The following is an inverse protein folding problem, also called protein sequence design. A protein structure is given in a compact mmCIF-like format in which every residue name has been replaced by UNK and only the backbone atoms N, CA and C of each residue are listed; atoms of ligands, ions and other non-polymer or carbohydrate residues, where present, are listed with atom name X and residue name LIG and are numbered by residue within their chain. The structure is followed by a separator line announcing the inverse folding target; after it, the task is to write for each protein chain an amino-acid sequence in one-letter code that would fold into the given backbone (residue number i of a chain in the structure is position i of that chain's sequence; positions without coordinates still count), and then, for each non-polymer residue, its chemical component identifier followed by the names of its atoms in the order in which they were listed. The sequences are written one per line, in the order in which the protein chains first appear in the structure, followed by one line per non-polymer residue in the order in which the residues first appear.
data_IF_052213313583
#
_entry.id   IF_052213313583
#
_cell.length_a   1.000
_cell.length_b   1.000
_cell.length_c   1.000
_cell.angle_alpha   90.00
_cell.angle_beta   90.00
_cell.angle_gamma   90.00
#
_symmetry.space_group_name_H-M   'P 1'
#
loop_
_entity.id
_entity.type
_entity.pdbx_description
1 polymer ?
#
# COMPACT_ATOMS: atom_id res chain seq x y z
N UNK A 1 -21.56 -5.84 18.15
CA UNK A 1 -20.50 -7.02 18.07
C UNK A 1 -19.41 -6.90 17.62
N UNK A 2 -18.24 -7.05 17.24
CA UNK A 2 -17.18 -6.54 16.66
C UNK A 2 -17.46 -6.35 15.19
N UNK A 3 -18.35 -7.22 14.44
CA UNK A 3 -18.97 -7.38 13.00
C UNK A 3 -19.65 -5.74 12.58
N UNK A 4 -20.35 -5.50 13.84
CA UNK A 4 -21.07 -4.11 13.59
C UNK A 4 -19.64 -2.89 13.69
N UNK A 5 -18.45 -3.31 14.79
CA UNK A 5 -17.18 -2.11 14.62
C UNK A 5 -16.81 -2.10 12.97
N UNK A 6 -16.30 -3.33 12.81
CA UNK A 6 -15.85 -3.39 11.24
C UNK A 6 -16.69 -3.11 9.88
N UNK A 7 -18.15 -3.47 10.13
CA UNK A 7 -18.49 -2.87 9.47
C UNK A 7 -18.55 -1.36 9.74
N UNK A 8 -19.08 -0.74 10.10
CA UNK A 8 -18.45 0.95 10.74
C UNK A 8 -17.24 1.38 10.40
N UNK A 9 -16.14 0.46 10.64
CA UNK A 9 -14.80 1.13 10.41
C UNK A 9 -14.71 0.75 8.53
N UNK A 10 -15.20 0.09 7.53
CA UNK A 10 -14.88 0.02 6.45
C UNK A 10 -16.09 0.90 5.72
N UNK A 11 -17.18 1.61 6.66
CA UNK A 11 -17.58 2.26 5.70
C UNK A 11 -17.39 4.26 5.75
N UNK A 12 -16.23 4.45 6.56
CA UNK A 12 -15.18 5.09 6.55
C UNK A 12 -14.19 5.16 5.05
N UNK A 13 -13.98 3.99 4.42
CA UNK A 13 -13.59 4.18 3.11
C UNK A 13 -14.77 4.87 2.39
N UNK A 14 -15.29 5.20 2.76
CA UNK A 14 -16.29 5.50 1.28
C UNK A 14 -15.88 6.88 0.52
N UNK A 15 -15.30 7.54 1.80
CA UNK A 15 -14.93 9.13 1.89
C UNK A 15 -13.64 9.68 0.83
N UNK A 16 -13.01 8.09 0.22
CA UNK A 16 -12.65 8.11 -0.83
C UNK A 16 -12.63 6.88 -2.13
N UNK A 17 -13.77 6.01 -1.25
CA UNK A 17 -14.02 4.65 -2.16
C UNK A 17 -15.54 4.95 -1.56
N UNK A 18 -16.26 5.37 -2.79
CA UNK A 18 -17.71 5.72 -2.58
C UNK A 18 -18.65 4.25 -2.95
N UNK A 19 -17.99 3.61 -3.74
CA UNK A 19 -18.27 1.86 -3.63
C UNK A 19 -18.74 0.92 -2.30
N UNK A 20 -17.70 1.39 -0.95
CA UNK A 20 -17.82 0.82 -0.01
C UNK A 20 -19.27 1.21 0.60
N UNK A 21 -20.04 2.19 0.63
CA UNK A 21 -20.90 3.12 1.24
C UNK A 21 -22.59 2.22 0.21
N UNK A 22 -22.18 1.42 -1.24
CA UNK A 22 -23.38 0.97 -1.65
C UNK A 22 -24.27 -0.35 -1.01
N UNK A 23 -25.15 -0.08 -1.12
CA UNK A 23 -26.47 -1.01 -1.03
C UNK A 23 -25.32 -2.36 -1.06
N UNK A 24 -25.96 -2.68 -1.80
CA UNK A 24 -24.95 -4.21 -2.29
C UNK A 24 -23.66 -4.34 -1.74
N UNK A 25 -22.56 -3.28 -1.59
CA UNK A 25 -21.48 -3.80 -0.62
C UNK A 25 -21.58 -3.78 0.57
N UNK A 26 -22.41 -3.06 1.21
CA UNK A 26 -22.95 -3.20 3.04
C UNK A 26 -23.65 -4.86 3.19
N UNK A 27 -24.33 -4.97 2.23
CA UNK A 27 -24.68 -6.27 2.29
C UNK A 27 -23.78 -7.49 1.86
N UNK A 28 -23.20 -7.39 1.16
CA UNK A 28 -21.70 -8.28 1.13
C UNK A 28 -20.96 -8.14 2.24
N UNK A 29 -20.24 -7.11 2.46
CA UNK A 29 -19.38 -7.10 4.04
C UNK A 29 -20.47 -7.67 5.08
N UNK A 30 -22.16 -7.24 5.12
CA UNK A 30 -22.41 -7.62 6.40
C UNK A 30 -22.58 -9.56 6.30
N UNK A 31 -22.77 -10.02 5.29
CA UNK A 31 -22.66 -11.68 5.54
C UNK A 31 -20.92 -12.25 5.23
N UNK A 32 -20.63 -11.55 4.76
CA UNK A 32 -18.58 -12.08 4.86
C UNK A 32 -18.54 -11.59 6.15
N UNK A 33 -19.09 -10.98 7.18
CA UNK A 33 -18.51 -10.80 8.60
C UNK A 33 -19.23 -11.90 9.23
N UNK A 34 -20.01 -12.21 9.35
CA UNK A 34 -21.24 -13.28 9.54
C UNK A 34 -20.51 -14.32 10.65
N UNK A 35 -19.75 -14.96 10.19
CA UNK A 35 -18.38 -16.00 10.92
C UNK A 35 -17.96 -15.56 11.82
N UNK A 36 -17.92 -13.91 12.67
CA UNK A 36 -17.91 -13.23 13.95
C UNK A 36 -18.49 -13.69 14.88
N UNK A 37 -19.63 -13.77 14.49
CA UNK A 37 -20.76 -14.67 16.10
C UNK A 37 -19.94 -15.72 17.06
N UNK A 38 -19.36 -16.53 15.92
CA UNK A 38 -18.84 -17.44 17.01
C UNK A 38 -17.77 -17.79 17.41
N UNK A 39 -16.96 -15.80 17.78
CA UNK A 39 -15.85 -16.02 18.23
C UNK A 39 -16.23 -15.08 19.52
N UNK A 40 -15.40 -15.28 20.86
CA UNK A 40 -15.33 -14.26 22.05
C UNK A 40 -14.96 -13.63 21.72
N UNK A 41 -15.35 -12.43 20.78
CA UNK A 41 -14.43 -10.96 21.09
C UNK A 41 -15.00 -9.95 21.16
N UNK A 42 -16.19 -9.93 22.29
CA UNK A 42 -17.05 -8.93 23.21
C UNK A 42 -15.91 -8.06 23.98
N UNK A 43 -15.48 -7.06 24.33
CA UNK A 43 -15.25 -5.97 25.20
C UNK A 43 -13.56 -5.97 25.12
N UNK A 44 -12.91 -7.00 24.09
CA UNK A 44 -11.69 -7.23 23.42
C UNK A 44 -11.19 -5.84 23.19
N UNK A 45 -10.87 -5.02 23.45
CA UNK A 45 -10.02 -4.08 22.72
C UNK A 45 -9.08 -4.24 21.58
N UNK A 46 -8.04 -4.78 22.24
CA UNK A 46 -6.91 -5.59 21.04
C UNK A 46 -7.68 -6.08 20.16
N UNK A 47 -8.59 -6.99 20.28
CA UNK A 47 -9.01 -7.42 19.07
C UNK A 47 -9.65 -6.78 17.75
N UNK A 48 -10.80 -5.98 18.58
CA UNK A 48 -10.86 -4.84 18.09
C UNK A 48 -9.98 -3.76 16.81
N UNK A 49 -8.66 -3.47 18.06
CA UNK A 49 -7.90 -2.43 16.95
C UNK A 49 -7.04 -3.62 16.14
N UNK A 50 -7.09 -4.15 16.38
CA UNK A 50 -6.16 -5.91 15.56
C UNK A 50 -6.92 -6.19 14.25
N UNK A 51 -7.75 -6.12 14.06
CA UNK A 51 -8.84 -6.71 13.16
C UNK A 51 -9.16 -4.99 12.45
N UNK A 52 -9.27 -4.29 12.94
CA UNK A 52 -9.13 -2.62 11.77
C UNK A 52 -7.88 -2.39 11.49
N UNK A 53 -6.72 -2.65 12.23
CA UNK A 53 -5.61 -2.25 11.60
C UNK A 53 -5.46 -3.20 10.47
N UNK A 54 -5.37 -4.74 10.81
CA UNK A 54 -5.07 -5.09 9.29
C UNK A 54 -6.09 -5.20 8.07
N UNK A 55 -7.46 -5.15 8.24
CA UNK A 55 -8.38 -4.31 7.08
C UNK A 55 -7.65 -3.24 6.53
N UNK A 56 -7.27 -2.46 7.24
CA UNK A 56 -6.56 -0.66 6.60
C UNK A 56 -5.12 -1.03 5.83
N UNK A 57 -4.55 -2.21 6.83
CA UNK A 57 -2.87 -2.41 6.29
C UNK A 57 -3.22 -2.98 4.88
N UNK A 58 -4.64 -4.00 4.45
CA UNK A 58 -4.82 -4.36 3.69
C UNK A 58 -5.05 -3.65 2.19
N UNK A 59 -6.37 -2.93 2.92
CA UNK A 59 -6.55 -2.24 1.81
C UNK A 59 -5.54 -0.68 1.37
N UNK A 60 -4.35 -0.83 2.42
CA UNK A 60 -3.24 0.74 1.84
C UNK A 60 -2.74 -0.35 0.98
N UNK A 61 -2.15 -1.84 1.26
CA UNK A 61 -1.94 -2.45 0.16
C UNK A 61 -2.33 -2.46 -1.55
N UNK A 62 -3.57 -2.81 -1.09
CA UNK A 62 -4.79 -2.42 -2.82
C UNK A 62 -4.35 -1.65 -3.42
N UNK A 63 -4.27 -0.47 -2.20
CA UNK A 63 -3.97 0.98 -3.02
C UNK A 63 -2.49 1.46 -3.78
N UNK A 64 -1.38 1.02 -2.98
CA UNK A 64 -0.57 0.63 -3.25
C UNK A 64 0.16 -0.06 -4.89
N UNK A 65 -0.87 -1.60 -5.05
CA UNK A 65 -0.74 -2.10 -6.16
C UNK A 65 -1.67 -1.87 -7.49
N UNK A 66 -2.71 -1.01 -7.16
CA UNK A 66 -3.42 -0.34 -8.02
C UNK A 66 -2.60 0.46 -8.42
N UNK A 67 -1.72 1.35 -7.72
CA UNK A 67 -1.20 2.52 -8.29
C UNK A 67 -0.06 2.12 -9.55
N UNK A 68 0.96 1.04 -8.96
CA UNK A 68 1.84 -0.19 -9.37
C UNK A 68 1.11 -0.58 -10.69
N UNK A 69 -0.04 -1.27 -11.20
CA UNK A 69 -0.96 -1.34 -11.88
C UNK A 69 -0.93 0.23 -13.16
N UNK A 70 -1.32 1.27 -12.44
CA UNK A 70 -1.74 2.44 -13.27
C UNK A 70 -0.30 3.05 -13.45
N UNK A 71 0.69 2.87 -12.68
CA UNK A 71 2.09 3.35 -12.88
C UNK A 71 2.71 2.33 -14.39
N UNK A 72 2.59 0.60 -14.16
CA UNK A 72 2.83 0.25 -15.37
C UNK A 72 1.90 0.46 -16.62
N UNK A 73 1.03 1.27 -16.94
CA UNK A 73 0.25 1.10 -18.13
C UNK A 73 0.95 2.16 -19.20
N UNK A 74 1.45 3.45 -18.82
CA UNK A 74 2.38 3.68 -19.77
C UNK A 74 3.03 5.03 -19.73
N UNK A 75 3.73 5.31 -18.31
CA UNK A 75 4.54 6.67 -18.50
C UNK A 75 5.59 6.36 -17.69
N UNK A 76 5.77 5.11 -16.45
CA UNK A 76 7.10 5.63 -15.99
C UNK A 76 8.87 4.98 -16.89
N UNK A 77 8.62 4.28 -17.20
CA UNK A 77 10.09 3.82 -17.97
C UNK A 77 10.20 5.45 -19.11
N UNK A 78 8.93 6.06 -19.54
CA UNK A 78 9.82 7.21 -20.53
C UNK A 78 10.11 8.09 -19.16
N UNK A 79 9.55 8.03 -18.00
CA UNK A 79 10.14 9.10 -17.03
C UNK A 79 11.26 8.94 -16.38
N UNK A 80 11.27 8.03 -16.26
CA UNK A 80 12.86 7.20 -15.25
C UNK A 80 13.87 7.24 -16.26
N UNK A 81 13.88 6.62 -17.62
CA UNK A 81 14.55 7.36 -18.67
C UNK A 81 14.81 8.87 -18.78
N UNK A 82 13.68 9.82 -18.84
CA UNK A 82 14.39 11.17 -18.59
C UNK A 82 14.79 11.33 -17.49
N UNK A 83 14.43 11.02 -16.53
CA UNK A 83 15.12 11.40 -14.84
C UNK A 83 16.36 10.90 -14.96
N UNK A 84 16.65 9.68 -15.27
CA UNK A 84 18.03 9.22 -15.32
C UNK A 84 19.37 9.77 -16.39
N UNK A 85 18.35 10.69 -17.91
CA UNK A 85 19.31 11.24 -18.77
C UNK A 85 19.32 12.33 -17.77
N UNK A 86 18.36 13.01 -17.01
CA UNK A 86 18.38 14.29 -16.63
C UNK A 86 20.13 14.62 -15.07
N UNK A 87 19.74 12.97 -14.35
CA UNK A 87 20.91 12.75 -14.01
C UNK A 87 21.93 12.79 -14.21
N UNK A 88 22.29 12.26 -15.31
CA UNK A 88 23.22 12.18 -16.40
C UNK A 88 23.97 13.58 -16.72
N UNK A 89 22.74 14.05 -17.38
CA UNK A 89 23.20 15.49 -18.05
C UNK A 89 23.79 16.29 -16.97
N UNK A 90 23.08 16.64 -15.61
CA UNK A 90 23.85 17.48 -14.71
C UNK A 90 25.62 17.24 -13.83
N UNK A 91 25.37 15.82 -14.33
CA UNK A 91 26.91 15.14 -14.18
C UNK A 91 27.93 15.68 -15.13
N UNK A 92 27.53 15.62 -16.45
CA UNK A 92 27.98 16.30 -17.43
C UNK A 92 28.72 17.79 -17.04
N UNK A 93 27.22 18.50 -16.53
CA UNK A 93 27.69 19.84 -16.97
C UNK A 93 28.86 20.19 -15.39
N UNK A 94 28.74 19.22 -14.24
CA UNK A 94 29.06 19.44 -13.16
C UNK A 94 30.90 18.89 -13.41
N UNK A 95 31.07 17.80 -14.75
CA UNK A 95 32.32 17.65 -15.44
C UNK A 95 33.18 19.12 -15.85
N UNK A 96 32.03 19.13 -17.20
CA UNK A 96 32.75 20.34 -17.98
C UNK A 96 32.66 21.49 -17.52
N UNK A 97 32.18 22.26 -16.76
CA UNK A 97 32.18 23.23 -16.35
C UNK A 97 32.62 23.35 -14.63
N UNK A 98 33.51 22.76 -13.91
CA UNK A 98 33.77 22.56 -12.78
C UNK A 98 34.85 21.61 -12.55
N UNK A 99 34.64 20.79 -13.64
CA UNK A 99 36.43 20.02 -12.69
C UNK A 99 37.38 20.33 -13.49
N UNK A 100 37.70 21.28 -13.36
CA UNK A 100 38.58 21.90 -14.01
C UNK A 100 40.11 21.90 -13.21
N UNK A 101 41.54 21.90 -13.15
CA UNK A 101 42.70 21.49 -12.27
C UNK A 101 42.63 21.82 -10.99
N UNK A 102 42.77 20.53 -10.12
CA UNK A 102 43.38 20.62 -8.90
C UNK A 102 43.43 21.84 -8.05
N UNK A 103 42.69 22.48 -7.74
CA UNK A 103 42.88 24.08 -7.21
C UNK A 103 42.43 23.45 -5.75
N UNK A 104 42.98 23.96 -4.61
CA UNK A 104 42.34 23.68 -3.16
C UNK A 104 41.32 24.16 -2.97
N UNK A 105 40.28 23.71 -1.93
CA UNK A 105 38.83 24.42 -1.67
C UNK A 105 39.20 25.50 -0.98
N UNK A 106 39.45 25.82 -0.37
CA UNK A 106 39.50 27.15 0.36
C UNK A 106 40.33 28.38 -1.17
N UNK A 107 41.14 27.51 -1.74
CA UNK A 107 41.02 29.00 -2.97
C UNK A 107 40.30 28.64 -4.05
N UNK A 108 39.51 28.24 -3.79
CA UNK A 108 38.31 28.10 -5.23
C UNK A 108 37.15 28.51 -4.37
N UNK A 109 36.96 29.01 -2.85
CA UNK A 109 36.15 29.45 -1.99
C UNK A 109 36.23 31.18 -2.53
N UNK A 110 37.41 31.19 -2.29
CA UNK A 110 37.71 32.89 -2.06
C UNK A 110 37.93 33.65 -3.75
N UNK A 111 38.37 32.57 -5.35
CA UNK A 111 38.28 33.32 -5.86
C UNK A 111 36.86 32.77 -6.89
N UNK A 112 36.10 32.09 -6.60
CA UNK A 112 35.53 31.74 -7.32
C UNK A 112 33.77 31.42 -6.59
N UNK A 113 33.53 32.02 -5.61
CA UNK A 113 32.33 31.96 -4.90
C UNK A 113 30.63 31.96 -5.49
N UNK A 114 30.48 31.72 -6.52
CA UNK A 114 29.30 31.31 -7.28
C UNK A 114 29.51 30.55 -8.13
N UNK A 115 30.76 30.11 -7.86
CA UNK A 115 31.05 28.43 -9.17
C UNK A 115 30.42 27.62 -7.43
N UNK A 116 30.99 27.68 -6.48
CA UNK A 116 31.08 26.75 -5.46
C UNK A 116 29.29 26.61 -5.25
N UNK A 117 28.36 27.83 -5.22
CA UNK A 117 27.42 27.78 -5.26
C UNK A 117 26.03 27.01 -6.10
N UNK A 118 26.63 27.59 -7.45
CA UNK A 118 26.02 26.40 -8.50
C UNK A 118 26.36 24.84 -8.60
N UNK A 119 27.92 24.43 -8.09
CA UNK A 119 28.42 23.24 -7.95
C UNK A 119 26.87 22.68 -6.92
N UNK A 120 27.20 23.27 -5.65
CA UNK A 120 25.95 22.88 -4.65
C UNK A 120 24.85 22.60 -4.71
N UNK A 121 24.25 23.56 -5.72
CA UNK A 121 22.72 23.32 -6.92
C UNK A 121 22.71 22.16 -7.29
N UNK A 122 23.77 22.16 -8.48
CA UNK A 122 23.71 20.95 -8.91
C UNK A 122 24.04 19.41 -8.38
N UNK A 123 24.74 19.45 -7.08
CA UNK A 123 24.20 18.86 -5.65
C UNK A 123 22.84 18.01 -5.64
N UNK A 124 22.10 19.59 -5.43
CA UNK A 124 21.15 19.32 -4.71
C UNK A 124 19.70 18.78 -5.25
N UNK A 125 20.08 19.31 -6.85
CA UNK A 125 19.36 18.69 -7.93
C UNK A 125 19.06 17.37 -8.06
N UNK A 126 20.57 16.90 -8.46
CA UNK A 126 20.94 15.14 -9.09
C UNK A 126 19.87 14.35 -7.47
N UNK A 127 20.50 15.26 -5.78
CA UNK A 127 20.04 14.03 -4.94
C UNK A 127 18.77 14.28 -4.67
N UNK A 128 17.96 15.67 -5.13
CA UNK A 128 16.39 15.55 -5.33
C UNK A 128 15.68 14.61 -6.43
N UNK A 129 16.64 14.45 -7.34
CA UNK A 129 16.22 13.47 -8.53
C UNK A 129 16.29 11.87 -8.25
N UNK A 130 17.22 11.21 -7.62
CA UNK A 130 17.91 10.02 -6.56
C UNK A 130 16.75 10.15 -5.83
N UNK A 131 16.04 10.78 -4.86
CA UNK A 131 15.21 10.61 -3.58
C UNK A 131 13.81 10.23 -4.94
N UNK A 132 13.51 11.14 -5.90
CA UNK A 132 12.08 10.77 -6.47
C UNK A 132 12.42 9.41 -7.50
N UNK A 133 13.41 8.76 -7.31
CA UNK A 133 14.02 7.76 -8.52
C UNK A 133 13.71 6.32 -7.09
N UNK A 134 13.89 6.61 -5.91
CA UNK A 134 13.58 5.89 -4.10
C UNK A 134 12.38 5.81 -4.07
N UNK A 135 11.67 6.89 -4.19
CA UNK A 135 10.08 7.00 -4.17
C UNK A 135 9.33 5.90 -5.12
N UNK A 136 9.85 5.89 -6.29
CA UNK A 136 9.19 4.92 -7.47
C UNK A 136 9.86 3.42 -7.31
N UNK A 137 10.75 3.29 -6.44
CA UNK A 137 11.60 1.92 -6.37
C UNK A 137 11.38 1.32 -4.80
N UNK A 138 10.64 1.84 -4.16
CA UNK A 138 10.43 1.68 -2.75
C UNK A 138 8.90 0.82 -2.59
N UNK A 139 7.96 1.29 -3.25
CA UNK A 139 6.73 0.81 -3.49
C UNK A 139 7.27 -0.58 -4.07
N UNK A 140 8.15 -1.59 -4.43
CA UNK A 140 8.01 -2.45 -5.18
C UNK A 140 7.89 -3.72 -5.08
N UNK A 141 7.69 -3.99 -3.53
CA UNK A 141 7.85 -5.73 -3.26
C UNK A 141 6.21 -5.76 -2.72
N UNK A 142 5.59 -5.26 -2.95
CA UNK A 142 3.48 -5.59 -2.19
C UNK A 142 2.95 -6.13 -3.96
N UNK A 143 2.62 -7.52 -3.20
CA UNK A 143 1.94 -8.14 -4.79
C UNK A 143 1.03 -8.35 -4.13
N UNK A 144 -0.33 -8.87 -4.89
CA UNK A 144 -1.31 -9.53 -4.68
C UNK A 144 -1.31 -10.57 -3.69
N UNK A 145 -0.46 -11.41 -3.70
CA UNK A 145 -0.02 -12.52 -3.03
C UNK A 145 0.06 -12.64 -1.72
N UNK A 146 1.27 -11.63 -1.55
CA UNK A 146 2.26 -11.51 -0.48
C UNK A 146 1.19 -10.35 0.82
N UNK A 147 -0.07 -9.49 -0.17
CA UNK A 147 -0.63 -9.01 0.35
C UNK A 147 -2.12 -9.76 1.33
N UNK A 148 -2.43 -10.62 0.43
CA UNK A 148 -3.33 -12.21 0.56
C UNK A 148 -2.99 -12.80 1.66
N UNK A 149 -1.83 -13.29 1.71
CA UNK A 149 -1.27 -14.05 2.80
C UNK A 149 -1.02 -13.12 4.04
N UNK A 150 -0.42 -11.89 3.96
CA UNK A 150 -0.41 -11.40 5.28
C UNK A 150 -1.49 -10.91 6.00
N UNK A 151 -2.73 -10.72 4.70
CA UNK A 151 -4.13 -10.48 5.81
C UNK A 151 -4.93 -11.68 6.45
N UNK A 152 -4.66 -13.03 5.49
CA UNK A 152 -5.11 -14.10 6.01
C UNK A 152 -4.41 -14.57 7.67
N UNK A 153 -3.07 -14.58 7.16
CA UNK A 153 -2.27 -15.20 8.48
C UNK A 153 -2.35 -14.32 9.57
N UNK A 154 -2.63 -12.83 9.57
CA UNK A 154 -2.87 -12.35 10.63
C UNK A 154 -4.90 -12.59 11.28
N UNK A 155 -5.31 -12.11 10.41
CA UNK A 155 -6.81 -12.43 10.84
C UNK A 155 -6.63 -14.01 11.77
N UNK A 156 -6.01 -14.86 10.98
CA UNK A 156 -6.56 -16.39 11.34
C UNK A 156 -5.38 -16.28 13.09
N UNK A 157 -4.37 -15.89 13.36
CA UNK A 157 -3.47 -15.47 14.75
C UNK A 157 -4.51 -14.94 15.41
N UNK A 158 -5.40 -14.06 14.54
CA UNK A 158 -6.31 -13.31 15.84
C UNK A 158 -7.18 -13.90 16.71
N UNK A 159 -8.21 -14.66 15.62
CA UNK A 159 -9.28 -15.46 15.87
C UNK A 159 -9.31 -17.14 16.66
N UNK A 160 -8.20 -17.71 15.60
CA UNK A 160 -8.04 -19.33 15.86
C UNK A 160 -8.18 -19.39 17.47
N UNK A 161 -7.57 -18.66 18.78
CA UNK A 161 -7.45 -19.29 20.01
C UNK A 161 -8.96 -19.11 20.68
N UNK A 162 -9.67 -18.04 19.48
CA UNK A 162 -10.88 -17.45 20.31
C UNK A 162 -12.19 -17.44 19.99
N UNK A 163 -12.37 -18.95 19.53
CA UNK A 163 -13.53 -19.83 18.92
C UNK A 163 -14.35 -20.14 20.38
N UNK A 164 -15.50 -19.96 19.93
CA UNK A 164 -16.57 -20.34 21.22
C UNK A 164 -17.00 -22.17 20.55
N UNK A 165 -16.39 -23.25 21.46
CA UNK A 165 -16.81 -24.41 21.67
C UNK A 165 -16.61 -25.36 20.00
N UNK A 166 -15.41 -24.29 19.86
CA UNK A 166 -14.85 -25.61 18.73
C UNK A 166 -16.24 -25.30 17.94
N UNK A 167 -16.95 -24.38 17.32
CA UNK A 167 -17.86 -24.48 16.41
C UNK A 167 -17.56 -23.81 14.70
N UNK A 168 -15.99 -24.13 14.83
CA UNK A 168 -15.45 -23.67 13.42
C UNK A 168 -13.80 -24.40 13.41
N UNK A 169 -14.13 -25.17 12.31
CA UNK A 169 -12.51 -25.87 12.08
C UNK A 169 -11.77 -24.73 11.82
N UNK A 170 -10.56 -25.00 11.85
CA UNK A 170 -9.84 -23.89 10.93
C UNK A 170 -9.58 -23.70 9.78
N UNK A 171 -10.11 -25.10 8.65
CA UNK A 171 -10.21 -25.18 7.14
C UNK A 171 -11.59 -24.37 6.95
N UNK A 172 -12.71 -23.74 7.82
CA UNK A 172 -13.99 -23.51 7.51
C UNK A 172 -13.11 -21.66 7.82
N UNK A 173 -12.69 -21.89 8.98
CA UNK A 173 -12.16 -19.97 9.21
C UNK A 173 -11.76 -19.94 8.54
N UNK A 174 -10.30 -20.45 7.93
CA UNK A 174 -9.66 -20.12 6.44
C UNK A 174 -10.32 -19.21 4.83
N UNK A 175 -11.66 -20.32 4.99
CA UNK A 175 -12.73 -20.25 4.41
C UNK A 175 -13.26 -18.94 4.15
N UNK A 176 -13.81 -18.39 5.73
CA UNK A 176 -14.30 -17.23 6.09
C UNK A 176 -13.47 -16.18 5.52
N UNK A 177 -12.43 -15.93 6.27
CA UNK A 177 -10.93 -15.15 6.29
C UNK A 177 -10.81 -14.53 5.03
N UNK A 178 -10.92 -16.17 4.15
CA UNK A 178 -10.51 -15.83 2.78
C UNK A 178 -12.11 -14.75 1.73
N UNK A 179 -13.13 -15.92 2.49
CA UNK A 179 -14.45 -14.72 1.88
C UNK A 179 -14.40 -13.09 1.73
N UNK A 180 -14.91 -12.80 3.32
CA UNK A 180 -14.09 -11.47 3.76
C UNK A 180 -12.76 -10.94 3.18
N UNK A 181 -11.79 -11.02 2.96
CA UNK A 181 -10.22 -10.90 2.15
C UNK A 181 -11.11 -10.40 0.54
N UNK A 182 -11.74 -11.54 0.16
CA UNK A 182 -12.39 -11.06 -1.35
C UNK A 182 -13.13 -10.25 -1.47
N UNK A 183 -14.44 -10.31 -0.52
CA UNK A 183 -15.29 -9.47 -0.54
C UNK A 183 -14.42 -7.48 -0.39
N UNK A 184 -13.47 -7.59 0.73
CA UNK A 184 -13.07 -5.94 0.50
C UNK A 184 -12.56 -5.97 -0.67
N UNK A 185 -11.35 -6.82 -1.63
CA UNK A 185 -10.85 -7.16 -2.66
C UNK A 185 -11.92 -6.15 -3.50
N UNK A 186 -12.61 -6.76 -3.85
CA UNK A 186 -13.45 -6.79 -5.02
C UNK A 186 -14.42 -5.39 -4.90
N UNK A 187 -15.00 -5.23 -3.84
CA UNK A 187 -15.64 -3.60 -3.26
C UNK A 187 -14.65 -2.43 -3.52
N UNK A 188 -13.08 -2.83 -3.09
CA UNK A 188 -12.20 -1.64 -3.48
C UNK A 188 -11.79 -1.57 -5.01
N UNK A 189 -12.08 -3.02 -5.72
CA UNK A 189 -11.60 -2.69 -7.68
C UNK A 189 -13.24 -2.11 -7.61
N UNK A 190 -14.16 -2.02 -7.45
CA UNK A 190 -15.26 -1.97 -8.02
C UNK A 190 -15.61 -2.64 -8.97
N UNK A 191 -15.56 -4.33 -8.17
CA UNK A 191 -15.90 -5.54 -9.26
C UNK A 191 -17.35 -5.68 -8.70
N UNK A 192 -18.59 -6.78 -9.39
CA UNK A 192 -19.13 -7.45 -8.80
C UNK A 192 -18.57 -8.67 -8.00
N UNK A 193 -19.05 -8.96 -6.88
CA UNK A 193 -18.48 -10.05 -6.26
C UNK A 193 -19.22 -11.47 -7.10
N UNK A 194 -18.28 -11.80 -7.60
CA UNK A 194 -18.80 -12.79 -8.65
C UNK A 194 -19.09 -14.12 -7.67
N UNK A 195 -20.58 -14.29 -6.97
CA UNK A 195 -20.79 -14.86 -6.04
C UNK A 195 -20.32 -16.88 -6.71
N UNK A 196 -19.92 -17.66 -6.34
CA UNK A 196 -19.38 -18.86 -6.72
C UNK A 196 -20.91 -18.99 -6.62
N UNK A 197 -21.57 -19.03 -7.41
CA UNK A 197 -22.95 -19.84 -7.65
C UNK A 197 -23.28 -20.68 -6.39
N UNK A 198 -23.94 -20.56 -5.71
CA UNK A 198 -24.49 -21.42 -4.65
C UNK A 198 -25.25 -22.53 -6.02
N UNK A 199 -25.08 -23.50 -5.41
CA UNK A 199 -25.45 -24.99 -6.21
C UNK A 199 -27.44 -24.55 -5.45
N UNK A 200 -27.57 -24.61 -6.61
CA UNK A 200 -29.50 -24.76 -6.45
C UNK A 200 -29.41 -26.19 -5.88
#
# INVERSE_FOLDING_TARGET
MLKDELLNFLSRYANKYPQFQSEASIYELKESLIFLKDFNTEGNSYVDYSAKFTINKYIQDLEAIAKKKERKQTRDERLLKKIEKAINTLYGIKEDFFMGEDIDEEDQKAMYPDEIKMRKNIDDLIYALYLKIDCYEKDENITPTIANKKFDKAFFELLDERKKNNNISPIELAKAITQLRVTIRNIFNNKPNIRTKSDK
#
